data_IF_851693269587
#
_entry.id   IF_851693269587
#
_cell.length_a   1.000
_cell.length_b   1.000
_cell.length_c   1.000
_cell.angle_alpha   90.00
_cell.angle_beta   90.00
_cell.angle_gamma   90.00
#
_symmetry.space_group_name_H-M   'P 1'
#
loop_
_entity.id
_entity.type
_entity.pdbx_description
1 polymer ?
#
# COMPACT_ATOMS: atom_id res chain seq x y z
N UNK A 1 50.60 -31.38 -55.75
CA UNK A 1 49.77 -31.67 -55.44
C UNK A 1 49.90 -31.17 -54.15
N UNK A 2 49.82 -29.68 -53.71
CA UNK A 2 49.52 -29.47 -52.43
C UNK A 2 47.96 -29.71 -51.57
N UNK A 3 48.30 -30.10 -50.65
CA UNK A 3 46.57 -30.63 -49.82
C UNK A 3 46.22 -29.30 -48.94
N UNK A 4 45.30 -28.33 -49.15
CA UNK A 4 45.06 -26.95 -48.14
C UNK A 4 44.03 -27.93 -47.03
N UNK A 5 44.57 -27.83 -46.17
CA UNK A 5 43.62 -28.14 -44.97
C UNK A 5 43.27 -26.69 -44.39
N UNK A 6 41.34 -26.72 -45.24
CA UNK A 6 41.00 -25.43 -44.23
C UNK A 6 40.24 -26.10 -42.68
N UNK A 7 40.90 -25.31 -42.19
CA UNK A 7 40.72 -25.56 -40.22
C UNK A 7 39.30 -24.68 -40.14
N UNK A 8 37.98 -25.33 -39.90
CA UNK A 8 37.08 -24.43 -39.81
C UNK A 8 36.98 -24.16 -37.89
N UNK A 9 37.41 -22.83 -37.88
CA UNK A 9 37.04 -22.57 -36.75
C UNK A 9 35.86 -21.85 -36.16
N UNK A 10 34.94 -23.37 -35.51
CA UNK A 10 33.69 -22.88 -34.81
C UNK A 10 33.61 -22.09 -33.90
N UNK A 11 33.42 -20.43 -34.22
CA UNK A 11 33.02 -20.33 -32.97
C UNK A 11 31.56 -20.42 -32.43
N UNK A 12 32.17 -20.70 -31.05
CA UNK A 12 31.23 -21.23 -29.78
C UNK A 12 30.67 -19.37 -29.51
N UNK A 13 29.59 -19.71 -30.07
CA UNK A 13 28.50 -18.79 -29.18
C UNK A 13 28.39 -18.98 -27.93
N UNK A 14 28.74 -17.43 -27.41
CA UNK A 14 28.28 -17.70 -25.51
C UNK A 14 26.87 -18.53 -25.71
N UNK A 15 26.36 -19.07 -24.62
CA UNK A 15 25.28 -19.82 -24.55
C UNK A 15 24.36 -18.32 -23.09
N UNK A 16 23.55 -17.54 -23.91
CA UNK A 16 22.83 -16.69 -23.70
C UNK A 16 22.25 -17.57 -21.98
N UNK A 17 22.79 -17.25 -20.97
CA UNK A 17 22.45 -17.28 -19.40
C UNK A 17 20.97 -17.25 -19.48
N UNK A 18 20.54 -18.17 -19.17
CA UNK A 18 18.82 -17.93 -18.84
C UNK A 18 18.45 -17.19 -17.57
N UNK A 19 18.03 -16.26 -18.32
CA UNK A 19 17.18 -14.85 -17.50
C UNK A 19 16.75 -15.47 -16.28
N UNK A 20 17.03 -15.10 -15.10
CA UNK A 20 15.92 -15.57 -13.93
C UNK A 20 14.80 -14.62 -13.89
N UNK A 21 13.37 -15.38 -13.75
CA UNK A 21 12.57 -14.49 -13.74
C UNK A 21 11.78 -14.13 -12.20
N UNK A 22 11.64 -13.02 -12.24
CA UNK A 22 10.53 -12.97 -10.63
C UNK A 22 9.22 -12.50 -10.96
N UNK A 23 8.68 -13.24 -9.94
CA UNK A 23 7.08 -12.69 -9.86
C UNK A 23 7.19 -11.78 -8.93
N UNK A 24 6.53 -10.56 -9.10
CA UNK A 24 5.69 -9.58 -7.78
C UNK A 24 3.91 -10.09 -8.31
N UNK A 25 3.31 -9.80 -7.09
CA UNK A 25 1.59 -9.92 -6.80
C UNK A 25 1.57 -8.97 -5.84
N UNK A 26 0.45 -8.66 -5.76
CA UNK A 26 -0.21 -8.19 -4.76
C UNK A 26 -1.23 -6.82 -4.59
N UNK A 27 0.03 -5.58 -3.66
CA UNK A 27 -0.92 -4.59 -3.49
C UNK A 27 -0.99 -3.14 -4.70
N UNK A 28 -2.16 -2.83 -4.98
CA UNK A 28 -2.61 -2.30 -5.87
C UNK A 28 -2.13 -0.61 -5.81
N UNK A 29 -1.59 -0.51 -4.17
CA UNK A 29 -1.52 0.65 -4.21
C UNK A 29 0.26 1.25 -4.53
N UNK A 30 1.17 -0.51 -4.06
CA UNK A 30 2.47 0.15 -4.49
C UNK A 30 3.02 -0.76 -5.84
N UNK A 31 1.52 -1.16 -6.84
CA UNK A 31 1.95 -1.16 -8.21
C UNK A 31 2.42 0.05 -9.13
N UNK A 32 2.03 1.05 -8.89
CA UNK A 32 2.60 2.63 -9.29
C UNK A 32 4.32 2.54 -9.23
N UNK A 33 4.50 2.08 -7.77
CA UNK A 33 5.83 2.00 -7.61
C UNK A 33 6.62 0.93 -8.59
N UNK A 34 6.49 0.04 -8.36
CA UNK A 34 7.04 -1.08 -9.15
C UNK A 34 7.16 -0.66 -10.56
N UNK A 35 5.66 -0.31 -10.95
CA UNK A 35 5.93 0.11 -12.52
C UNK A 35 7.07 1.23 -12.92
N UNK A 36 7.40 1.66 -12.33
CA UNK A 36 8.73 3.02 -11.84
C UNK A 36 10.01 2.02 -11.86
N UNK A 37 9.92 1.24 -10.41
CA UNK A 37 11.16 0.37 -10.31
C UNK A 37 11.85 -0.23 -11.49
N UNK A 38 11.07 -1.22 -11.65
CA UNK A 38 11.22 -2.63 -12.87
C UNK A 38 12.24 -1.89 -13.97
N UNK A 39 11.57 -1.17 -14.61
CA UNK A 39 12.27 -0.24 -16.32
C UNK A 39 13.57 -0.11 -15.67
N UNK A 40 14.21 0.53 -15.02
CA UNK A 40 14.94 1.06 -14.17
C UNK A 40 16.37 0.22 -13.89
N UNK A 41 15.50 -0.64 -13.12
CA UNK A 41 17.07 -1.87 -12.52
C UNK A 41 16.68 -2.80 -13.56
N UNK A 42 16.24 -2.85 -14.69
CA UNK A 42 16.09 -3.89 -15.21
C UNK A 42 17.01 -3.35 -16.49
N UNK A 43 17.54 -1.58 -17.02
CA UNK A 43 18.48 -1.66 -17.61
C UNK A 43 19.82 -2.05 -17.27
N UNK A 44 19.72 -2.21 -15.53
CA UNK A 44 21.28 -2.34 -15.38
C UNK A 44 21.57 -4.07 -14.60
N UNK A 45 20.26 -4.81 -15.12
CA UNK A 45 20.59 -5.79 -15.08
C UNK A 45 19.68 -6.86 -15.56
N UNK A 46 20.15 -6.97 -17.32
CA UNK A 46 19.82 -7.63 -18.23
C UNK A 46 19.39 -9.09 -18.23
N UNK A 47 19.82 -10.08 -17.39
CA UNK A 47 19.97 -11.32 -17.31
C UNK A 47 18.46 -11.24 -16.44
N UNK A 48 17.50 -10.77 -15.64
CA UNK A 48 16.59 -10.66 -14.85
C UNK A 48 15.55 -10.46 -15.71
N UNK A 49 14.72 -10.67 -14.96
CA UNK A 49 12.54 -10.49 -15.95
C UNK A 49 12.26 -10.10 -14.13
N UNK A 50 11.36 -9.06 -14.06
CA UNK A 50 10.27 -8.98 -13.12
C UNK A 50 8.60 -8.67 -13.93
N UNK A 51 8.25 -9.68 -13.44
CA UNK A 51 6.71 -9.32 -14.13
C UNK A 51 6.17 -8.71 -12.98
N UNK A 52 5.05 -7.83 -12.73
CA UNK A 52 3.88 -7.11 -11.91
C UNK A 52 2.77 -7.55 -12.27
N UNK A 53 2.01 -7.75 -10.57
CA UNK A 53 0.39 -8.12 -11.17
C UNK A 53 -0.82 -6.96 -10.02
N UNK A 54 -1.71 -6.30 -10.24
CA UNK A 54 -2.29 -5.81 -8.76
C UNK A 54 -3.06 -6.83 -8.36
N UNK A 55 -2.95 -7.94 -7.65
CA UNK A 55 -4.44 -8.84 -7.44
C UNK A 55 -4.42 -8.46 -5.54
N UNK A 56 -4.36 -7.40 -5.11
CA UNK A 56 -4.63 -7.07 -3.38
C UNK A 56 -3.53 -7.64 -2.93
N UNK A 57 -3.28 -7.06 -1.44
CA UNK A 57 -2.22 -7.52 -0.82
C UNK A 57 -2.65 -8.99 -0.34
N UNK A 58 -4.09 -9.05 0.27
CA UNK A 58 -4.22 -10.52 0.42
C UNK A 58 -3.55 -11.54 -0.18
N UNK A 59 -4.07 -11.75 -1.56
CA UNK A 59 -3.68 -12.43 -2.59
C UNK A 59 -2.03 -12.19 -2.87
N UNK A 60 -1.41 -11.60 -2.39
CA UNK A 60 0.43 -11.12 -2.76
C UNK A 60 0.43 -11.94 -1.39
N UNK A 61 0.50 -11.97 -0.53
CA UNK A 61 0.72 -12.11 0.69
C UNK A 61 0.26 -13.93 0.46
N UNK A 62 -0.67 -14.10 0.27
CA UNK A 62 -0.81 -15.77 -0.51
C UNK A 62 -0.02 -16.54 -1.16
N UNK A 63 0.51 -15.71 -2.43
CA UNK A 63 1.29 -16.52 -3.15
C UNK A 63 2.75 -16.22 -3.20
N UNK A 64 2.98 -15.05 -1.74
CA UNK A 64 4.42 -15.46 -1.66
C UNK A 64 4.72 -16.59 -0.49
N UNK A 65 3.27 -16.54 0.32
CA UNK A 65 3.40 -18.23 1.13
C UNK A 65 3.24 -19.58 0.62
N UNK A 66 2.82 -19.52 -1.26
CA UNK A 66 2.18 -20.92 -1.20
C UNK A 66 3.50 -20.92 -2.23
N UNK A 67 4.76 -19.71 -2.41
CA UNK A 67 5.79 -19.93 -3.54
C UNK A 67 5.02 -19.63 -4.86
N UNK A 68 4.00 -19.45 -4.95
CA UNK A 68 3.57 -18.88 -6.77
C UNK A 68 4.14 -17.57 -6.59
N UNK A 69 4.65 -16.42 -6.18
CA UNK A 69 5.41 -15.48 -6.26
C UNK A 69 6.69 -15.21 -5.39
N UNK A 70 7.63 -14.58 -5.70
CA UNK A 70 8.70 -14.29 -5.07
C UNK A 70 8.60 -12.76 -4.35
N UNK A 71 7.82 -11.70 -4.54
CA UNK A 71 7.50 -10.86 -4.37
C UNK A 71 6.02 -10.88 -3.70
N UNK A 72 5.66 -11.34 -2.65
CA UNK A 72 4.06 -10.37 -2.25
C UNK A 72 4.50 -9.11 -2.03
N UNK A 73 3.67 -8.14 -2.74
CA UNK A 73 3.19 -6.72 -2.30
C UNK A 73 2.22 -6.69 -1.22
N UNK A 74 2.43 -5.67 -0.60
CA UNK A 74 1.31 -5.68 0.29
C UNK A 74 1.49 -4.59 1.17
N UNK A 75 0.09 -3.71 1.57
CA UNK A 75 -0.10 -2.60 2.41
C UNK A 75 -0.42 -2.89 3.92
N UNK A 76 -0.33 -4.40 4.18
CA UNK A 76 -0.71 -5.02 5.54
C UNK A 76 0.39 -6.28 5.85
N UNK A 77 1.04 -6.03 6.95
CA UNK A 77 1.54 -7.35 7.39
C UNK A 77 1.16 -8.86 7.87
N UNK A 78 1.92 -9.85 7.83
CA UNK A 78 1.42 -11.05 7.70
C UNK A 78 0.71 -11.09 9.03
N UNK A 79 -0.58 -12.02 9.16
CA UNK A 79 -1.64 -11.53 10.59
C UNK A 79 0.03 -12.61 11.98
N UNK A 80 -0.45 -12.76 13.15
CA UNK A 80 0.50 -13.53 13.83
C UNK A 80 0.08 -15.02 13.30
N UNK A 81 -1.22 -15.65 13.03
CA UNK A 81 -1.06 -16.64 13.16
C UNK A 81 -0.49 -16.89 11.61
N UNK A 82 -0.63 -16.27 10.34
CA UNK A 82 0.13 -16.91 9.43
C UNK A 82 1.99 -16.64 9.31
N UNK A 83 2.17 -15.57 10.35
CA UNK A 83 3.79 -15.84 10.67
C UNK A 83 3.90 -16.79 11.26
N UNK A 84 3.33 -17.60 12.39
CA UNK A 84 3.42 -18.63 13.23
C UNK A 84 3.87 -19.75 12.27
N UNK A 85 2.63 -19.69 11.24
CA UNK A 85 2.23 -21.18 10.66
C UNK A 85 3.61 -20.85 9.29
N UNK A 86 4.36 -19.95 9.16
CA UNK A 86 5.14 -19.54 8.02
C UNK A 86 6.09 -18.93 8.60
N UNK A 87 7.36 -19.75 8.84
CA UNK A 87 8.41 -18.86 9.78
C UNK A 87 9.76 -18.32 8.77
N UNK A 88 9.53 -18.73 7.79
CA UNK A 88 10.62 -18.64 6.39
C UNK A 88 9.71 -17.91 5.50
N UNK A 89 8.80 -16.87 5.72
CA UNK A 89 8.49 -16.07 5.47
C UNK A 89 8.54 -14.44 6.36
N UNK A 90 8.74 -13.72 5.37
CA UNK A 90 9.45 -12.33 6.37
C UNK A 90 8.66 -11.02 5.36
N UNK A 91 8.29 -10.29 6.34
CA UNK A 91 7.74 -8.93 6.73
C UNK A 91 8.96 -8.07 5.99
N UNK A 92 9.23 -7.38 5.12
CA UNK A 92 10.30 -6.51 4.54
C UNK A 92 9.65 -5.31 4.27
N UNK A 93 9.64 -4.27 5.23
CA UNK A 93 9.12 -2.58 4.62
C UNK A 93 10.18 -2.14 3.06
N UNK A 94 9.49 -1.53 2.86
CA UNK A 94 9.96 -0.82 1.06
C UNK A 94 9.54 0.54 1.30
N UNK A 95 8.57 1.32 1.60
CA UNK A 95 8.57 2.24 1.71
C UNK A 95 7.37 3.00 2.70
N UNK A 96 6.90 4.14 3.28
CA UNK A 96 5.92 4.40 3.81
C UNK A 96 4.83 5.00 2.75
N UNK A 97 3.64 4.44 2.70
CA UNK A 97 2.46 4.90 1.84
C UNK A 97 1.39 5.55 2.92
N UNK A 98 0.10 6.17 2.59
CA UNK A 98 -0.89 6.54 3.14
C UNK A 98 -2.58 6.29 2.13
N UNK A 99 -3.42 5.85 3.28
CA UNK A 99 -4.79 5.83 2.33
C UNK A 99 -4.96 7.35 2.33
N UNK A 100 -5.76 7.96 1.34
CA UNK A 100 -7.16 8.97 1.42
C UNK A 100 -8.24 8.65 1.77
N UNK A 101 -8.98 9.28 2.51
CA UNK A 101 -10.74 9.26 2.47
C UNK A 101 -11.42 9.95 1.52
N UNK A 102 -11.34 9.70 -0.06
CA UNK A 102 -11.69 10.64 -0.75
C UNK A 102 -13.49 10.78 -0.80
N UNK A 103 -14.12 11.54 -1.58
CA UNK A 103 -15.69 11.88 -1.69
C UNK A 103 -15.98 12.37 -3.30
N UNK A 104 -16.66 12.01 -3.25
CA UNK A 104 -17.34 12.90 -4.62
C UNK A 104 -18.83 14.03 -4.36
N UNK A 105 -18.23 15.10 -3.78
CA UNK A 105 -19.93 16.02 -3.33
C UNK A 105 -19.43 17.11 -4.96
N UNK A 106 -20.73 17.60 -5.43
CA UNK A 106 -20.53 18.84 -6.33
C UNK A 106 -21.02 19.78 -5.28
N UNK A 107 -19.65 20.66 -5.37
CA UNK A 107 -19.38 22.29 -5.07
C UNK A 107 -19.50 22.55 -4.01
N UNK A 108 -18.44 21.51 -3.07
CA UNK A 108 -18.20 21.30 -1.49
C UNK A 108 -17.47 23.07 -1.47
N UNK A 109 -17.57 23.53 -2.52
CA UNK A 109 -16.71 25.12 -2.49
C UNK A 109 -14.55 25.04 -2.47
N UNK A 110 -14.74 23.66 -2.61
CA UNK A 110 -13.31 23.18 -2.88
C UNK A 110 -12.08 23.28 -1.23
N UNK A 111 -13.11 23.65 0.15
CA UNK A 111 -12.18 23.50 1.11
C UNK A 111 -12.73 21.89 1.66
N UNK A 112 -11.32 21.06 1.79
CA UNK A 112 -11.69 19.79 2.35
C UNK A 112 -12.37 19.61 3.35
N UNK A 113 -12.79 18.88 3.46
CA UNK A 113 -13.47 18.05 4.28
C UNK A 113 -12.86 17.20 5.32
N UNK A 114 -13.65 17.81 7.01
CA UNK A 114 -12.90 17.22 8.19
C UNK A 114 -14.34 16.01 8.26
N UNK A 115 -13.21 14.80 8.93
CA UNK A 115 -14.08 13.51 9.35
C UNK A 115 -12.70 13.01 10.32
N UNK A 116 -13.77 12.19 11.34
CA UNK A 116 -12.82 11.87 12.18
C UNK A 116 -13.42 9.71 12.34
N UNK A 117 -12.60 9.06 13.11
CA UNK A 117 -12.63 8.23 13.09
C UNK A 117 -14.41 7.85 13.28
N UNK A 118 -14.69 7.93 14.43
CA UNK A 118 -16.37 7.83 14.80
C UNK A 118 -17.48 8.27 13.60
N UNK A 119 -17.54 9.86 12.60
CA UNK A 119 -18.02 9.92 11.79
C UNK A 119 -18.08 8.84 10.77
N UNK A 120 -16.46 8.69 10.50
CA UNK A 120 -16.90 7.48 9.23
C UNK A 120 -17.06 6.37 9.61
N UNK A 121 -16.53 5.71 10.88
CA UNK A 121 -17.03 4.63 11.28
C UNK A 121 -18.95 4.57 11.55
N UNK A 122 -19.49 5.18 11.35
CA UNK A 122 -20.44 5.78 11.73
C UNK A 122 -21.47 5.51 9.95
N UNK A 123 -20.68 6.03 8.77
CA UNK A 123 -21.03 5.87 7.95
C UNK A 123 -20.78 4.44 7.01
N UNK A 124 -19.45 3.87 7.74
CA UNK A 124 -19.50 2.26 7.06
C UNK A 124 -20.08 1.12 7.98
N UNK A 125 -20.89 1.68 8.94
CA UNK A 125 -21.84 0.78 9.99
C UNK A 125 -23.24 1.46 9.28
N UNK A 126 -23.19 1.88 8.43
CA UNK A 126 -24.94 2.84 8.00
C UNK A 126 -25.57 3.48 9.11
N UNK A 127 -25.12 3.85 10.32
CA UNK A 127 -25.46 4.95 11.39
C UNK A 127 -25.50 6.82 10.86
N UNK A 128 -24.70 6.80 9.83
CA UNK A 128 -24.53 7.87 9.33
C UNK A 128 -25.00 7.73 7.90
N UNK A 129 -25.77 8.07 7.13
CA UNK A 129 -26.08 8.09 6.10
C UNK A 129 -26.83 9.10 4.99
N UNK A 130 -26.42 10.22 5.08
CA UNK A 130 -26.70 11.86 5.20
C UNK A 130 -25.34 12.52 5.10
N UNK A 131 -25.02 13.28 4.17
CA UNK A 131 -24.01 14.77 4.23
C UNK A 131 -24.30 15.61 5.38
N UNK A 132 -25.01 15.85 5.60
CA UNK A 132 -25.34 16.93 6.20
C UNK A 132 -26.13 16.30 7.74
N UNK A 133 -26.08 15.09 8.09
CA UNK A 133 -25.62 14.51 9.21
C UNK A 133 -24.94 15.42 10.80
N UNK A 134 -25.61 15.08 11.69
CA UNK A 134 -25.19 16.10 12.63
C UNK A 134 -23.91 15.87 13.06
N UNK A 135 -23.17 14.60 13.51
CA UNK A 135 -21.88 14.36 13.60
C UNK A 135 -20.76 15.40 11.88
N UNK A 136 -21.24 15.04 10.78
CA UNK A 136 -20.63 15.85 10.05
C UNK A 136 -20.51 17.36 9.97
N UNK A 137 -21.64 17.75 10.12
CA UNK A 137 -21.74 19.20 10.60
C UNK A 137 -20.88 19.93 11.27
N UNK A 138 -20.86 19.19 12.75
CA UNK A 138 -20.10 19.49 13.82
C UNK A 138 -18.70 19.84 13.39
N UNK A 139 -18.11 18.17 12.86
CA UNK A 139 -16.74 18.71 12.54
C UNK A 139 -16.71 19.72 11.21
N UNK A 140 -17.67 20.08 10.39
CA UNK A 140 -18.01 20.88 8.99
C UNK A 140 -18.26 22.39 9.86
N UNK A 141 -18.31 23.04 10.19
CA UNK A 141 -18.92 24.34 10.46
C UNK A 141 -18.86 25.29 9.58
N UNK A 142 -19.63 25.79 9.30
CA UNK A 142 -19.39 27.10 8.22
C UNK A 142 -19.31 26.37 6.39
N UNK A 143 -19.50 24.89 6.39
CA UNK A 143 -19.21 24.38 5.07
C UNK A 143 -20.68 24.06 4.84
N UNK A 144 -21.61 24.47 3.72
CA UNK A 144 -22.97 24.04 3.03
C UNK A 144 -22.82 22.94 2.81
N UNK A 145 -23.43 21.81 3.87
CA UNK A 145 -23.63 20.11 3.39
C UNK A 145 -24.83 19.61 2.54
N UNK A 146 -24.83 18.84 1.51
CA UNK A 146 -25.87 18.42 0.98
C UNK A 146 -26.53 17.75 1.48
N UNK A 147 -28.01 18.29 1.78
CA UNK A 147 -29.20 17.28 2.16
C UNK A 147 -29.11 15.76 1.22
N UNK A 148 -28.24 14.72 1.51
CA UNK A 148 -28.00 14.03 -0.16
C UNK A 148 -27.71 12.81 1.30
N UNK A 149 -28.23 11.30 0.61
CA UNK A 149 -27.64 10.01 0.82
C UNK A 149 -26.46 9.92 1.03
N UNK A 150 -25.63 9.31 1.47
CA UNK A 150 -24.41 9.17 1.73
C UNK A 150 -24.20 7.79 0.58
N UNK A 151 -23.30 7.39 -0.57
CA UNK A 151 -23.15 6.28 -1.24
C UNK A 151 -21.52 5.48 -1.12
N UNK A 152 -21.69 5.19 -0.12
CA UNK A 152 -20.47 4.24 0.27
C UNK A 152 -19.93 3.78 -0.45
N UNK A 153 -18.20 3.48 -0.85
CA UNK A 153 -17.44 2.38 -1.83
C UNK A 153 -16.74 2.12 -0.94
N UNK A 154 -16.80 0.55 -0.99
CA UNK A 154 -15.62 -0.19 0.17
C UNK A 154 -14.66 -1.32 -1.31
N UNK A 155 -13.69 -1.97 -0.64
CA UNK A 155 -13.18 -2.55 -1.85
C UNK A 155 -13.95 -4.40 -1.60
N UNK A 156 -13.91 -4.39 -2.54
CA UNK A 156 -14.36 -6.17 -3.16
C UNK A 156 -13.36 -7.55 -2.75
N UNK A 157 -12.14 -7.26 -2.99
CA UNK A 157 -10.90 -7.55 -2.77
C UNK A 157 -10.33 -8.13 -1.43
N UNK A 158 -9.11 -8.82 -1.27
CA UNK A 158 -8.45 -8.66 0.13
C UNK A 158 -7.95 -7.35 0.01
N UNK A 159 -7.91 -6.66 0.29
CA UNK A 159 -6.83 -5.39 0.15
C UNK A 159 -6.03 -4.72 1.59
N UNK A 160 -5.07 -4.55 1.23
CA UNK A 160 -4.28 -3.80 2.29
C UNK A 160 -4.43 -2.35 2.21
N UNK A 161 -5.15 -1.77 1.63
CA UNK A 161 -6.15 -0.83 1.98
C UNK A 161 -7.09 -0.63 2.76
N UNK A 162 -8.32 -1.46 2.66
CA UNK A 162 -8.98 -2.41 3.81
C UNK A 162 -8.17 -2.67 5.22
N UNK A 163 -7.26 -3.07 5.23
CA UNK A 163 -6.78 -3.44 6.38
C UNK A 163 -6.09 -2.17 7.27
N UNK A 164 -5.10 -1.18 6.84
CA UNK A 164 -4.92 0.52 7.17
C UNK A 164 -5.74 1.11 7.68
N UNK A 165 -7.49 1.28 6.24
CA UNK A 165 -8.39 1.76 6.80
C UNK A 165 -9.33 1.15 8.03
N UNK A 166 -9.62 0.09 8.10
CA UNK A 166 -10.23 -0.95 9.25
C UNK A 166 -9.42 -0.46 10.79
N UNK A 167 -8.01 -0.62 10.39
CA UNK A 167 -7.06 0.07 11.60
C UNK A 167 -7.52 1.04 12.30
N UNK A 168 -7.60 2.40 11.46
CA UNK A 168 -7.63 3.53 11.92
C UNK A 168 -8.87 3.62 12.54
N UNK A 169 -9.95 2.59 11.87
CA UNK A 169 -11.41 3.00 12.70
C UNK A 169 -11.82 2.31 13.80
N UNK A 170 -10.82 1.15 13.77
CA UNK A 170 -10.69 0.16 15.43
C UNK A 170 -10.22 0.86 16.44
N UNK A 171 -8.68 1.23 15.84
CA UNK A 171 -7.74 2.29 17.20
C UNK A 171 -8.71 3.22 17.38
N UNK A 172 -9.49 4.02 16.72
CA UNK A 172 -10.20 5.54 16.61
C UNK A 172 -11.21 5.33 16.99
N UNK A 173 -12.28 4.47 17.08
CA UNK A 173 -13.68 4.24 17.44
C UNK A 173 -13.45 2.81 18.08
N UNK A 174 -13.83 2.97 19.59
CA UNK A 174 -13.76 1.43 20.24
C UNK A 174 -15.19 0.70 19.85
N UNK A 175 -16.45 1.52 19.69
CA UNK A 175 -17.60 0.33 18.97
C UNK A 175 -17.52 0.49 17.27
N UNK A 176 -16.11 0.02 16.54
CA UNK A 176 -15.93 -0.53 15.41
C UNK A 176 -14.83 -1.41 15.92
N UNK A 177 -14.19 -1.35 16.95
CA UNK A 177 -12.84 -2.40 17.95
C UNK A 177 -14.02 -3.98 18.32
N UNK A 178 -15.23 -3.53 19.27
CA UNK A 178 -16.06 -4.34 19.29
C UNK A 178 -17.06 -5.47 18.72
N UNK A 179 -16.77 -4.89 17.38
CA UNK A 179 -17.93 -5.51 16.57
C UNK A 179 -17.38 -6.00 15.11
N UNK A 180 -15.94 -5.76 14.88
CA UNK A 180 -16.13 -5.64 13.06
C UNK A 180 -14.47 -6.02 12.96
N UNK A 181 -13.31 -4.96 13.87
CA UNK A 181 -12.37 -5.21 14.07
C UNK A 181 -11.06 -4.72 12.96
N UNK A 182 -10.42 -5.14 12.49
CA UNK A 182 -9.61 -5.15 11.28
C UNK A 182 -8.90 -6.44 10.57
N UNK A 183 -8.91 -5.88 8.77
CA UNK A 183 -7.86 -7.03 8.01
C UNK A 183 -7.83 -6.37 6.81
N UNK A 184 -7.42 -7.79 6.08
CA UNK A 184 -7.50 -7.34 4.38
C UNK A 184 -8.68 -7.63 3.90
N UNK A 185 -9.63 -8.61 4.80
CA UNK A 185 -11.33 -8.25 4.63
C UNK A 185 -11.54 -8.51 6.14
N UNK A 186 -12.87 -7.78 6.56
CA UNK A 186 -13.44 -7.68 7.53
C UNK A 186 -15.18 -8.37 6.82
N UNK A 187 -15.99 -8.66 7.62
CA UNK A 187 -17.43 -8.56 8.29
C UNK A 187 -17.88 -7.30 7.77
N UNK A 188 -18.07 -6.48 6.67
CA UNK A 188 -18.68 -5.36 6.86
C UNK A 188 -20.00 -5.42 6.87
N UNK A 189 -20.41 -4.34 7.76
CA UNK A 189 -21.91 -3.96 7.87
C UNK A 189 -22.76 -3.89 6.86
N UNK A 190 -23.53 -4.37 6.57
CA UNK A 190 -24.76 -4.33 5.31
C UNK A 190 -25.27 -2.83 5.48
N UNK A 191 -24.82 -2.19 4.46
CA UNK A 191 -25.26 -0.05 4.12
C UNK A 191 -25.95 -0.50 3.03
N UNK A 192 -28.05 -0.42 2.79
CA UNK A 192 -28.40 0.15 1.52
C UNK A 192 -27.55 0.73 0.60
N UNK A 193 -27.64 0.31 -0.40
CA UNK A 193 -27.61 1.20 -1.20
C UNK A 193 -25.14 1.34 -1.43
N UNK A 194 -24.70 0.39 -0.51
CA UNK A 194 -23.34 0.37 -0.68
C UNK A 194 -22.89 -0.05 -2.73
N UNK A 195 -21.80 0.63 -2.83
CA UNK A 195 -20.87 -0.14 -3.91
C UNK A 195 -19.49 -0.52 -3.33
N UNK A 196 -19.00 -1.19 -4.18
CA UNK A 196 -17.67 -2.45 -4.15
C UNK A 196 -16.99 -2.12 -5.93
N UNK A 197 -15.55 -2.06 -5.14
CA UNK A 197 -14.77 -2.17 -6.56
C UNK A 197 -13.57 -2.65 -6.00
N UNK A 198 -12.77 -3.13 -7.28
CA UNK A 198 -11.44 -3.93 -7.18
C UNK A 198 -10.58 -3.19 -7.47
N UNK A 199 -9.58 -3.50 -6.38
CA UNK A 199 -8.19 -2.56 -6.59
C UNK A 199 -8.54 -0.85 -6.29
N UNK A 200 -6.88 -0.29 -6.41
CA UNK A 200 -7.12 1.21 -6.45
C UNK A 200 -7.82 1.75 -7.32
N UNK A 201 -7.87 1.83 -8.54
CA UNK A 201 -8.39 1.92 -10.15
C UNK A 201 -9.49 1.81 -10.15
N UNK A 202 -10.02 0.59 -9.18
CA UNK A 202 -11.26 0.68 -9.55
C UNK A 202 -12.43 1.27 -8.20
N UNK A 203 -11.64 1.65 -7.65
CA UNK A 203 -11.91 2.54 -6.02
C UNK A 203 -12.11 3.89 -6.54
N UNK A 204 -10.93 4.46 -7.31
CA UNK A 204 -10.69 5.93 -7.92
C UNK A 204 -11.79 6.07 -8.89
N UNK A 205 -12.40 4.98 -9.79
CA UNK A 205 -13.17 5.07 -11.05
C UNK A 205 -14.76 5.02 -10.50
N UNK A 206 -15.04 4.24 -9.18
CA UNK A 206 -16.21 4.33 -8.55
C UNK A 206 -17.10 5.25 -8.15
N UNK A 207 -15.85 5.64 -7.24
CA UNK A 207 -16.28 7.45 -6.33
C UNK A 207 -16.23 8.43 -7.57
N UNK A 208 -15.32 8.32 -8.71
CA UNK A 208 -15.63 9.88 -9.67
C UNK A 208 -16.73 9.42 -10.70
N UNK A 209 -17.46 8.15 -10.42
CA UNK A 209 -18.49 7.93 -11.67
C UNK A 209 -19.94 8.16 -10.38
N UNK A 210 -19.74 8.17 -9.41
CA UNK A 210 -20.67 8.45 -8.19
C UNK A 210 -20.96 8.93 -7.47
N UNK A 211 -21.60 10.40 -7.74
CA UNK A 211 -21.90 11.37 -7.25
C UNK A 211 -22.54 11.26 -6.05
N UNK A 212 -22.18 12.11 -4.88
CA UNK A 212 -22.40 11.74 -3.68
C UNK A 212 -21.70 10.47 -2.88
N UNK A 213 -20.35 9.88 -2.98
CA UNK A 213 -20.21 9.05 -3.25
C UNK A 213 -18.91 9.19 -1.83
N UNK A 214 -18.18 8.26 -1.10
CA UNK A 214 -17.19 8.42 -0.10
C UNK A 214 -16.95 6.85 -0.26
N UNK A 215 -15.15 6.98 -0.29
CA UNK A 215 -14.24 6.11 -0.32
C UNK A 215 -13.05 6.30 -0.10
N UNK A 216 -12.04 4.80 0.78
CA UNK A 216 -10.93 5.05 0.71
C UNK A 216 -9.96 4.45 -0.71
N UNK A 217 -9.32 5.63 -0.85
CA UNK A 217 -7.89 5.16 -2.13
C UNK A 217 -6.29 5.43 -1.10
N UNK A 218 -5.56 4.69 -2.00
CA UNK A 218 -3.80 4.11 -1.88
C UNK A 218 -3.50 5.76 -2.56
N UNK A 219 -2.59 6.41 -1.67
CA UNK A 219 -1.89 7.57 -1.93
C UNK A 219 -1.58 7.61 -3.07
N UNK A 220 -1.01 6.85 -3.74
CA UNK A 220 -0.11 6.99 -5.06
C UNK A 220 -1.19 7.08 -6.31
N UNK A 221 -2.26 7.35 -5.45
CA UNK A 221 -3.63 7.28 -7.12
C UNK A 221 -4.11 8.90 -6.96
N UNK A 222 -3.49 9.79 -5.64
CA UNK A 222 -3.81 10.75 -5.74
C UNK A 222 -3.58 12.14 -6.79
N UNK A 223 -3.01 11.68 -7.75
CA UNK A 223 -3.37 12.77 -8.53
C UNK A 223 -3.93 12.32 -9.87
N UNK A 224 -4.64 11.49 -10.06
CA UNK A 224 -5.54 10.84 -10.60
C UNK A 224 -7.48 11.10 -9.56
N UNK A 225 -7.01 11.11 -8.65
CA UNK A 225 -8.48 11.61 -7.51
C UNK A 225 -8.49 13.31 -7.93
N UNK A 226 -7.13 13.60 -8.03
CA UNK A 226 -7.38 15.37 -7.93
C UNK A 226 -7.69 15.87 -9.61
N UNK A 227 -7.29 15.11 -10.90
CA UNK A 227 -7.84 15.40 -12.05
C UNK A 227 -9.46 15.17 -12.03
N UNK A 228 -9.87 13.75 -11.20
CA UNK A 228 -11.34 13.49 -11.49
C UNK A 228 -12.18 14.29 -10.63
N UNK A 229 -11.33 15.43 -10.06
CA UNK A 229 -11.78 16.57 -9.14
C UNK A 229 -12.45 15.98 -7.76
N UNK A 230 -11.91 15.00 -7.43
CA UNK A 230 -12.60 14.19 -5.98
C UNK A 230 -11.75 15.03 -4.96
N UNK A 231 -13.10 14.73 -4.03
CA UNK A 231 -12.31 15.53 -2.53
C UNK A 231 -11.73 14.69 -1.72
N UNK A 232 -10.42 15.36 -0.93
CA UNK A 232 -9.71 14.29 0.22
C UNK A 232 -9.73 15.00 1.45
N UNK A 233 -10.47 13.97 2.51
CA UNK A 233 -11.01 14.55 3.70
C UNK A 233 -9.54 14.84 4.32
N UNK A 234 -9.96 16.15 5.22
CA UNK A 234 -8.89 15.89 6.08
C UNK A 234 -9.43 15.01 7.47
N UNK A 235 -8.38 14.03 8.02
CA UNK A 235 -8.64 13.33 8.79
C UNK A 235 -7.88 13.25 10.47
N UNK A 236 -9.11 13.60 11.34
CA UNK A 236 -8.60 13.93 12.98
C UNK A 236 -7.31 12.62 13.31
N UNK A 237 -6.75 13.37 14.00
CA UNK A 237 -5.37 12.40 14.19
C UNK A 237 -5.53 12.06 15.97
N UNK A 238 -5.08 11.18 16.63
CA UNK A 238 -4.84 11.59 17.71
C UNK A 238 -5.17 12.39 18.92
N UNK A 239 -3.87 13.22 18.67
CA UNK A 239 -4.34 14.83 19.18
C UNK A 239 -5.22 15.76 18.44
N UNK A 240 -6.05 15.29 17.67
CA UNK A 240 -7.23 15.89 17.84
C UNK A 240 -7.17 16.93 16.24
N UNK A 241 -6.07 17.05 15.90
CA UNK A 241 -5.80 18.12 14.60
C UNK A 241 -6.41 17.40 13.37
N UNK A 242 -7.03 17.80 12.57
CA UNK A 242 -7.23 17.76 11.02
C UNK A 242 -6.14 17.67 10.39
N UNK A 243 -5.75 16.88 9.56
CA UNK A 243 -4.17 16.92 8.43
C UNK A 243 -4.63 15.96 7.34
N UNK A 244 -3.84 16.54 6.38
CA UNK A 244 -3.93 15.79 5.08
C UNK A 244 -2.29 14.87 4.69
N UNK A 245 -2.69 13.49 4.46
CA UNK A 245 -1.39 13.06 3.93
C UNK A 245 -0.47 14.09 3.02
N UNK A 246 0.35 14.71 3.66
CA UNK A 246 1.82 15.21 3.60
C UNK A 246 2.91 14.66 3.37
N UNK A 247 4.06 14.41 2.70
CA UNK A 247 5.23 14.25 3.41
C UNK A 247 5.83 14.29 4.38
N UNK A 248 5.70 15.61 5.04
CA UNK A 248 5.87 16.35 6.37
C UNK A 248 5.00 15.27 7.40
N UNK A 249 3.70 15.07 7.27
CA UNK A 249 2.39 14.44 8.11
C UNK A 249 2.92 12.56 8.21
N UNK A 250 3.40 12.50 7.49
CA UNK A 250 3.56 11.08 6.78
C UNK A 250 4.94 10.64 7.75
N UNK A 251 5.69 11.49 7.59
CA UNK A 251 7.10 11.57 7.63
C UNK A 251 7.12 11.13 9.82
N UNK A 252 6.20 12.24 10.02
CA UNK A 252 5.98 12.55 11.69
C UNK A 252 5.07 11.04 12.33
N UNK A 253 4.42 10.74 11.49
CA UNK A 253 3.51 9.47 12.17
C UNK A 253 4.70 8.45 11.98
N UNK A 254 5.22 8.34 11.06
CA UNK A 254 6.10 6.90 11.40
C UNK A 254 7.09 7.16 12.46
N UNK A 255 7.92 8.72 12.38
CA UNK A 255 8.86 8.67 13.40
C UNK A 255 8.04 8.55 15.01
N UNK A 256 7.21 8.44 15.32
CA UNK A 256 6.36 8.43 16.33
C UNK A 256 6.50 6.65 17.32
N UNK A 257 6.77 6.08 15.87
CA UNK A 257 6.49 4.52 16.13
C UNK A 257 8.01 3.80 15.51
N UNK A 258 8.53 4.37 15.15
CA UNK A 258 9.31 3.79 13.99
C UNK A 258 10.47 2.63 15.35
N UNK A 259 10.98 3.55 16.28
CA UNK A 259 11.35 2.98 17.38
C UNK A 259 10.92 1.70 17.94
N UNK A 260 9.80 1.29 17.93
CA UNK A 260 8.70 0.34 18.35
C UNK A 260 8.96 -0.91 17.62
N UNK A 261 9.21 -0.75 15.74
CA UNK A 261 9.21 -1.53 15.26
C UNK A 261 9.62 -3.03 15.58
N UNK A 262 9.14 -4.17 15.69
CA UNK A 262 9.89 -5.57 15.92
C UNK A 262 10.90 -6.20 15.24
N UNK A 263 11.59 -7.08 15.47
CA UNK A 263 12.32 -7.45 14.54
C UNK A 263 11.82 -7.96 13.11
N UNK A 264 10.71 -8.39 13.15
CA UNK A 264 10.08 -9.18 12.35
C UNK A 264 9.11 -8.06 11.10
N UNK A 265 9.55 -7.06 11.66
CA UNK A 265 9.05 -5.65 11.16
C UNK A 265 7.61 -5.17 11.02
N UNK A 266 6.83 -6.34 11.68
CA UNK A 266 5.05 -6.26 11.55
C UNK A 266 4.80 -4.67 12.27
N UNK A 267 4.63 -3.96 12.01
CA UNK A 267 3.79 -2.56 12.91
C UNK A 267 2.96 -2.01 12.01
N UNK A 268 1.91 -1.88 13.28
CA UNK A 268 1.07 -0.54 12.51
C UNK A 268 1.24 0.40 12.84
N UNK A 269 1.54 1.56 11.81
CA UNK A 269 1.70 3.36 11.77
C UNK A 269 0.30 3.68 11.95
N UNK A 270 -0.86 2.98 11.77
CA UNK A 270 -2.31 3.78 11.56
C UNK A 270 -2.10 4.29 13.44
N UNK A 271 -2.96 5.61 13.37
CA UNK A 271 -3.25 6.06 14.15
C UNK A 271 -2.02 6.15 15.38
N UNK A 272 -1.00 6.71 14.56
CA UNK A 272 0.23 7.49 15.27
C UNK A 272 0.15 8.36 16.46
N UNK A 273 0.68 8.43 17.59
CA UNK A 273 0.53 9.75 18.26
C UNK A 273 1.22 10.59 17.95
N UNK A 274 1.08 12.20 18.17
CA UNK A 274 1.70 13.28 17.78
C UNK A 274 1.20 14.05 17.15
N UNK A 275 1.46 15.29 17.21
CA UNK A 275 0.27 16.54 16.48
C UNK A 275 0.18 16.31 15.08
N UNK A 276 1.21 16.38 14.46
CA UNK A 276 1.09 16.47 13.07
C UNK A 276 1.39 14.94 11.95
N UNK A 277 1.17 13.77 13.22
CA UNK A 277 0.78 12.17 12.61
C UNK A 277 -0.31 12.32 11.70
N UNK A 278 -0.17 12.04 10.67
CA UNK A 278 -1.76 11.72 9.49
C UNK A 278 -1.80 10.58 10.06
N UNK A 279 -2.79 10.23 10.10
CA UNK A 279 -3.37 8.69 11.11
C UNK A 279 -3.74 7.58 9.97
N UNK A 280 -3.66 7.52 8.65
CA UNK A 280 -3.74 6.37 7.45
C UNK A 280 -2.83 6.68 7.19
N UNK A 281 -1.64 5.47 7.90
CA UNK A 281 -0.40 5.82 7.07
C UNK A 281 0.05 3.64 7.43
N UNK A 282 1.18 3.04 6.65
CA UNK A 282 1.59 2.59 7.13
C UNK A 282 2.80 1.94 6.46
N UNK A 283 3.73 0.88 6.37
CA UNK A 283 5.05 0.69 6.19
C UNK A 283 4.20 -0.34 5.20
N UNK A 284 4.86 -0.25 3.56
CA UNK A 284 4.50 -0.68 2.39
C UNK A 284 5.37 -2.48 2.70
N UNK A 285 5.25 -3.63 2.40
CA UNK A 285 5.68 -4.97 2.65
C UNK A 285 5.86 -5.45 1.25
N UNK A 286 7.40 -5.70 0.90
CA UNK A 286 7.66 -7.07 0.19
C UNK A 286 7.12 -8.13 1.24
N UNK A 287 6.33 -9.22 1.35
CA UNK A 287 6.44 -10.70 1.66
C UNK A 287 6.92 -10.81 0.79
N UNK A 288 7.97 -12.40 1.40
CA UNK A 288 9.01 -13.03 0.63
C UNK A 288 9.21 -14.31 1.72
N UNK A 289 9.43 -15.44 1.10
CA UNK A 289 10.02 -16.42 1.37
C UNK A 289 11.73 -16.13 1.50
N UNK A 290 12.30 -16.51 2.78
CA UNK A 290 13.74 -16.45 3.22
C UNK A 290 14.36 -17.70 2.11
N UNK A 291 13.11 -18.78 1.66
CA UNK A 291 14.26 -19.75 0.91
C UNK A 291 14.17 -19.82 -0.30
N UNK A 292 14.51 -19.86 -1.48
CA UNK A 292 13.90 -20.01 -2.51
C UNK A 292 14.56 -21.25 -3.39
N UNK A 293 13.11 -21.43 -4.80
CA UNK A 293 13.72 -23.01 -5.10
C UNK A 293 14.90 -23.25 -5.52
N UNK A 294 15.29 -21.91 -5.85
CA UNK A 294 16.88 -21.94 -7.39
C UNK A 294 17.87 -20.49 -6.19
N UNK A 295 19.03 -21.13 -5.87
CA UNK A 295 19.78 -19.71 -5.55
C UNK A 295 20.21 -18.49 -6.66
N UNK A 296 19.81 -18.69 -8.27
CA UNK A 296 19.92 -17.58 -8.68
C UNK A 296 19.23 -16.79 -8.49
N UNK A 297 17.41 -16.92 -8.29
CA UNK A 297 16.57 -16.61 -7.82
C UNK A 297 16.90 -16.07 -6.51
N UNK A 298 17.08 -16.67 -5.46
CA UNK A 298 17.35 -16.20 -4.20
C UNK A 298 18.38 -15.10 -4.38
N UNK A 299 19.51 -15.19 -5.39
CA UNK A 299 20.60 -13.96 -5.56
C UNK A 299 19.57 -12.96 -6.16
N UNK A 300 19.25 -13.05 -7.08
CA UNK A 300 18.16 -12.20 -7.99
C UNK A 300 17.03 -11.14 -7.08
N UNK A 301 16.43 -11.56 -6.21
CA UNK A 301 15.55 -11.62 -5.08
C UNK A 301 15.99 -10.47 -4.33
N UNK A 302 17.16 -10.63 -3.92
CA UNK A 302 18.25 -10.24 -2.92
C UNK A 302 18.62 -9.14 -3.50
N UNK A 303 19.29 -8.98 -4.90
CA UNK A 303 20.01 -8.17 -5.10
C UNK A 303 18.70 -6.72 -5.65
N UNK A 304 17.69 -7.40 -5.73
CA UNK A 304 16.98 -6.41 -6.35
C UNK A 304 15.71 -5.80 -4.65
N UNK A 305 15.75 -5.90 -4.08
CA UNK A 305 15.06 -5.89 -2.77
C UNK A 305 16.01 -5.17 -2.35
N UNK A 306 17.65 -5.30 -1.99
CA UNK A 306 18.32 -4.24 -1.61
C UNK A 306 18.86 -3.37 -2.17
N UNK A 307 18.64 -3.23 -3.69
CA UNK A 307 18.48 -1.76 -4.57
C UNK A 307 17.52 -1.01 -4.67
N UNK A 308 15.69 -2.12 -3.96
CA UNK A 308 14.74 -1.02 -3.88
C UNK A 308 14.95 -0.47 -2.57
N UNK A 309 15.39 -1.01 -1.92
CA UNK A 309 15.56 -0.03 -0.07
C UNK A 309 16.60 0.72 -0.04
N UNK A 310 17.39 0.87 -1.20
CA UNK A 310 18.66 1.75 -0.84
C UNK A 310 18.54 3.18 -1.31
N UNK A 311 18.79 4.28 -0.76
CA UNK A 311 18.77 5.99 -0.68
C UNK A 311 19.06 5.93 -1.96
N UNK A 312 20.07 5.38 -2.61
CA UNK A 312 21.15 5.63 -3.90
C UNK A 312 20.39 4.65 -4.95
N UNK A 313 19.26 3.60 -4.71
CA UNK A 313 18.48 3.10 -5.67
C UNK A 313 17.22 3.56 -5.76
N UNK A 314 16.13 2.60 -5.77
CA UNK A 314 14.31 2.67 -5.38
C UNK A 314 14.20 3.25 -4.38
N UNK A 315 14.92 3.71 -2.76
CA UNK A 315 14.36 4.34 -2.00
C UNK A 315 14.60 5.93 -2.27
N UNK A 316 14.32 6.47 -3.46
CA UNK A 316 15.10 7.73 -3.53
C UNK A 316 13.78 8.67 -4.12
N UNK A 317 13.96 10.00 -3.61
CA UNK A 317 12.34 10.99 -4.29
C UNK A 317 12.40 11.20 -5.58
N UNK A 318 12.93 10.58 -6.09
CA UNK A 318 13.25 10.33 -7.82
C UNK A 318 11.76 9.24 -8.32
N UNK A 319 11.68 8.28 -7.47
CA UNK A 319 10.56 7.32 -7.37
C UNK A 319 9.43 7.35 -6.29
N UNK A 320 10.02 7.80 -4.95
CA UNK A 320 8.83 7.90 -3.90
C UNK A 320 7.98 9.11 -4.49
N UNK A 321 8.43 10.46 -4.60
CA UNK A 321 7.97 11.42 -5.10
C UNK A 321 6.67 11.43 -5.78
N UNK A 322 6.83 10.57 -6.89
CA UNK A 322 6.53 10.29 -8.53
C UNK A 322 4.66 9.33 -7.62
N UNK A 323 4.96 8.56 -6.55
CA UNK A 323 3.67 8.25 -6.01
C UNK A 323 3.37 8.49 -4.56
N UNK A 324 4.11 9.61 -4.27
CA UNK A 324 3.22 9.99 -2.90
C UNK A 324 3.85 9.61 -1.77
N UNK A 325 4.95 8.60 -1.52
CA UNK A 325 5.21 7.81 -1.16
C UNK A 325 6.48 8.73 -0.26
N UNK A 326 6.95 8.45 1.15
CA UNK A 326 7.86 8.65 1.36
C UNK A 326 9.18 7.49 2.32
N UNK A 327 10.27 8.04 2.16
CA UNK A 327 11.58 7.03 2.61
C UNK A 327 11.13 6.02 3.89
N UNK A 328 11.84 4.87 3.96
CA UNK A 328 12.24 4.65 5.12
C UNK A 328 13.09 4.90 6.16
N UNK A 329 12.58 5.53 7.32
CA UNK A 329 13.83 5.81 8.46
C UNK A 329 15.24 5.07 8.29
N UNK A 330 16.17 5.38 8.46
CA UNK A 330 17.30 4.53 8.19
C UNK A 330 17.66 3.28 9.27
N UNK A 331 16.87 3.50 10.76
CA UNK A 331 16.99 2.56 11.23
C UNK A 331 16.59 0.97 10.57
N UNK A 332 14.93 1.41 10.03
CA UNK A 332 14.01 0.69 9.37
C UNK A 332 14.87 -0.31 8.09
N UNK A 333 15.19 0.74 7.27
CA UNK A 333 16.15 0.54 6.34
C UNK A 333 17.14 -0.26 6.28
N UNK A 334 17.67 -0.42 7.59
CA UNK A 334 19.01 -1.46 8.17
C UNK A 334 18.73 -2.36 8.65
N UNK A 335 17.53 -2.45 9.40
CA UNK A 335 16.65 -3.85 9.48
C UNK A 335 16.40 -4.43 8.58
N UNK A 336 15.37 -3.88 7.34
CA UNK A 336 15.05 -4.18 6.39
C UNK A 336 16.13 -5.28 5.69
N UNK A 337 17.62 -4.40 5.70
CA UNK A 337 18.63 -4.95 5.30
C UNK A 337 18.77 -6.27 5.91
N UNK A 338 18.77 -6.21 7.07
CA UNK A 338 19.18 -7.70 7.42
C UNK A 338 17.95 -8.84 7.12
N UNK A 339 17.01 -8.66 6.78
CA UNK A 339 15.92 -9.37 6.28
C UNK A 339 15.65 -9.85 5.10
N UNK A 340 16.51 -9.23 4.24
CA UNK A 340 16.65 -9.43 3.03
C UNK A 340 18.12 -10.31 2.77
N UNK A 341 18.81 -10.06 3.37
CA UNK A 341 19.93 -10.77 3.62
C UNK A 341 20.17 -12.54 4.44
N UNK A 342 18.99 -12.46 4.76
CA UNK A 342 18.45 -14.04 4.58
C UNK A 342 17.90 -15.10 3.82
N UNK A 343 17.23 -14.43 2.64
CA UNK A 343 16.72 -14.85 1.45
C UNK A 343 18.36 -15.84 1.05
N UNK A 344 17.65 -17.53 1.06
CA UNK A 344 19.03 -18.15 0.32
C UNK A 344 18.12 -19.21 -0.51
#
# INVERSE_FOLDING_TARGET
MALACCLLAVIARPASAASVQLRETGSTLLLPLFNLWIPDYLASNPNVTITTAATGSGAGIEAAISGTAQIGASDAYMSDEQAEQNTQIVNIPLAIAAQTVNYNLPRNGGTPLKLDGPAIAGIYSGKIREWDAEPIKALNPGVTLPHHEIILIRRADASGDTFVFTQFLDFSTPSWDDKIGYGTSVAWPSVPGEKTAVGNAGMLKAVAETPYSIGYIGISFADEAAKAHLGTAMIKNQSGRFLLPTPETMSAAASELDSRTPPDERLSLAFAPGDNSYPLINYEYAVVSTRQPDPAVAKALRDFLLWANSPLGGNTPKYLNAVHFVPLPDFIRASSEQQIQKIE
#
